data_IF_505430014721
#
_entry.id   IF_505430014721
#
_cell.length_a   1.000
_cell.length_b   1.000
_cell.length_c   1.000
_cell.angle_alpha   90.00
_cell.angle_beta   90.00
_cell.angle_gamma   90.00
#
_symmetry.space_group_name_H-M   'P 1'
#
loop_
_entity.id
_entity.type
_entity.pdbx_description
1 polymer ?
#
# COMPACT_ATOMS: atom_id res chain seq x y z
N UNK A 1 -4.11 -43.58 41.89
CA UNK A 1 -3.94 -43.16 40.30
C UNK A 1 -2.32 -42.98 40.40
N UNK A 2 -1.24 -43.95 39.73
CA UNK A 2 -0.37 -43.81 39.62
C UNK A 2 0.13 -43.20 38.21
N UNK A 3 0.89 -42.24 38.73
CA UNK A 3 1.70 -41.30 37.46
C UNK A 3 2.65 -42.43 36.82
N UNK A 4 2.36 -42.48 35.72
CA UNK A 4 3.67 -43.48 34.82
C UNK A 4 4.94 -42.66 34.77
N UNK A 5 6.05 -43.76 35.02
CA UNK A 5 7.53 -42.91 35.21
C UNK A 5 7.91 -42.68 33.55
N UNK A 6 7.78 -41.84 32.82
CA UNK A 6 8.35 -41.30 31.60
C UNK A 6 9.27 -41.60 31.43
N UNK A 7 9.71 -42.57 30.34
CA UNK A 7 10.96 -43.22 30.07
C UNK A 7 11.97 -41.58 29.71
N UNK A 8 13.07 -41.83 30.30
CA UNK A 8 14.46 -40.93 30.27
C UNK A 8 15.07 -41.12 28.67
N UNK A 9 15.23 -40.10 28.20
CA UNK A 9 15.76 -39.97 26.54
C UNK A 9 17.37 -41.00 26.63
N UNK A 10 17.01 -42.45 25.85
CA UNK A 10 18.19 -42.37 25.96
C UNK A 10 19.25 -42.00 24.48
N UNK A 11 18.66 -41.32 23.81
CA UNK A 11 19.91 -41.03 22.61
C UNK A 11 19.70 -39.54 22.96
N UNK A 12 20.93 -39.21 22.42
CA UNK A 12 21.43 -37.60 22.43
C UNK A 12 20.77 -36.71 21.46
N UNK A 13 20.12 -37.40 20.45
CA UNK A 13 19.33 -36.68 19.74
C UNK A 13 17.73 -36.31 20.27
N UNK A 14 17.22 -37.34 20.91
CA UNK A 14 15.85 -36.92 21.79
C UNK A 14 16.15 -36.06 22.50
N UNK A 15 17.37 -35.51 23.13
CA UNK A 15 17.63 -34.62 24.34
C UNK A 15 17.98 -33.33 24.16
N UNK A 16 18.79 -33.32 22.46
CA UNK A 16 18.86 -32.03 20.91
C UNK A 16 17.50 -31.80 20.84
N UNK A 17 16.77 -32.52 20.71
CA UNK A 17 15.67 -32.27 19.90
C UNK A 17 14.57 -31.56 20.99
N UNK A 18 14.69 -32.12 22.47
CA UNK A 18 13.81 -31.89 23.69
C UNK A 18 14.35 -30.66 23.95
N UNK A 19 15.54 -30.06 23.93
CA UNK A 19 16.12 -29.04 24.34
C UNK A 19 15.96 -27.76 23.25
N UNK A 20 15.72 -28.18 21.64
CA UNK A 20 15.55 -26.90 20.40
C UNK A 20 13.88 -26.62 20.84
N UNK A 21 13.03 -27.48 20.94
CA UNK A 21 11.71 -27.56 21.42
C UNK A 21 11.45 -26.97 22.25
N UNK A 22 12.64 -27.11 23.54
CA UNK A 22 11.72 -25.99 24.55
C UNK A 22 12.16 -24.85 24.34
N UNK A 23 13.46 -24.22 23.68
CA UNK A 23 13.93 -22.94 23.42
C UNK A 23 12.69 -22.09 22.41
N UNK A 24 12.27 -22.70 21.54
CA UNK A 24 10.94 -22.61 21.17
C UNK A 24 10.04 -21.93 21.57
N UNK A 25 9.84 -23.04 22.66
CA UNK A 25 8.29 -22.92 23.31
C UNK A 25 8.85 -21.52 24.20
N UNK A 26 9.93 -21.87 24.79
CA UNK A 26 10.11 -20.28 25.88
C UNK A 26 9.94 -19.21 24.86
N UNK A 27 10.47 -19.26 23.61
CA UNK A 27 10.41 -18.04 22.30
C UNK A 27 9.06 -17.66 22.07
N UNK A 28 8.08 -18.46 22.22
CA UNK A 28 6.91 -18.42 21.50
C UNK A 28 6.06 -17.77 23.09
N UNK A 29 6.24 -18.10 24.34
CA UNK A 29 5.43 -17.77 25.33
C UNK A 29 6.07 -16.06 25.70
N UNK A 30 7.36 -16.00 24.94
CA UNK A 30 7.85 -14.89 25.05
C UNK A 30 7.34 -13.53 24.25
N UNK A 31 6.70 -13.79 23.06
CA UNK A 31 6.04 -13.20 22.03
C UNK A 31 4.36 -13.37 22.57
N UNK A 32 3.92 -14.12 23.62
CA UNK A 32 2.53 -14.08 23.48
C UNK A 32 2.21 -13.24 24.95
N UNK A 33 3.22 -12.21 25.44
CA UNK A 33 3.05 -11.06 26.51
C UNK A 33 3.13 -10.16 25.55
N UNK A 34 3.66 -9.80 24.31
CA UNK A 34 3.22 -8.99 23.45
C UNK A 34 1.84 -8.35 23.06
N UNK A 35 1.45 -7.30 23.77
CA UNK A 35 0.22 -6.88 22.90
C UNK A 35 -0.06 -6.60 21.82
N UNK A 36 -1.13 -7.72 21.14
CA UNK A 36 -1.67 -7.67 19.81
C UNK A 36 -2.70 -6.60 19.45
N UNK A 37 -2.80 -5.75 18.71
CA UNK A 37 -3.42 -4.62 18.01
C UNK A 37 -4.20 -5.26 17.09
N UNK A 38 -5.44 -5.28 17.04
CA UNK A 38 -6.09 -5.39 15.56
C UNK A 38 -6.72 -4.06 15.34
N UNK A 39 -6.78 -3.69 13.91
CA UNK A 39 -7.35 -2.59 13.27
C UNK A 39 -8.74 -3.29 12.70
N UNK A 40 -9.76 -2.84 12.82
CA UNK A 40 -10.80 -2.96 12.29
C UNK A 40 -11.68 -2.11 12.16
N UNK A 41 -12.68 -2.19 10.95
CA UNK A 41 -13.08 -1.07 10.05
C UNK A 41 -13.64 -1.28 8.54
N UNK A 42 -14.61 -0.74 7.86
CA UNK A 42 -15.02 -0.88 6.70
C UNK A 42 -14.10 -1.12 5.91
N UNK A 43 -14.41 -1.28 4.56
CA UNK A 43 -13.81 -1.16 3.22
C UNK A 43 -13.07 -0.21 3.12
N UNK A 44 -11.62 0.67 2.82
CA UNK A 44 -11.19 1.69 2.59
C UNK A 44 -11.30 3.03 3.68
N UNK A 45 -11.41 2.32 4.96
CA UNK A 45 -11.46 3.26 5.85
C UNK A 45 -10.26 3.66 6.26
N UNK A 46 -9.40 3.55 5.69
CA UNK A 46 -7.57 3.87 5.61
C UNK A 46 -7.12 3.24 6.71
N UNK A 47 -7.10 1.97 6.80
CA UNK A 47 -6.55 1.28 7.77
C UNK A 47 -5.15 0.83 7.19
N UNK A 48 -5.14 0.57 6.08
CA UNK A 48 -3.31 0.04 5.72
C UNK A 48 -2.74 1.58 5.46
N UNK A 49 -3.57 2.25 5.65
CA UNK A 49 -2.46 3.66 5.83
C UNK A 49 -2.05 4.13 6.95
N UNK A 50 -2.88 3.75 8.01
CA UNK A 50 -2.33 3.86 9.29
C UNK A 50 -1.47 2.86 9.43
N UNK A 51 -1.54 1.73 9.24
CA UNK A 51 -0.71 0.61 9.15
C UNK A 51 0.77 1.23 8.51
N UNK A 52 0.78 1.31 6.97
CA UNK A 52 2.27 1.53 6.52
C UNK A 52 2.55 3.13 7.48
N UNK A 53 1.83 3.91 8.12
CA UNK A 53 2.38 4.75 8.83
C UNK A 53 3.10 4.34 10.18
N UNK A 54 2.32 3.57 10.74
CA UNK A 54 3.23 2.83 12.05
C UNK A 54 4.70 2.34 11.59
N UNK A 55 4.30 1.58 10.86
CA UNK A 55 5.57 0.63 10.61
C UNK A 55 6.86 1.49 9.87
N UNK A 56 6.33 2.61 9.06
CA UNK A 56 7.06 3.68 8.92
C UNK A 56 7.87 4.55 10.18
N UNK A 57 7.16 4.88 11.45
CA UNK A 57 7.48 5.72 12.37
C UNK A 57 8.29 4.73 13.49
N UNK A 58 7.69 3.55 13.61
CA UNK A 58 7.86 2.42 14.79
C UNK A 58 8.47 0.56 14.28
N UNK A 59 8.23 0.92 12.77
CA UNK A 59 8.91 -0.38 12.62
C UNK A 59 10.20 -0.68 11.82
N UNK A 60 10.76 -1.76 10.97
CA UNK A 60 11.95 -2.14 10.73
C UNK A 60 11.57 -1.49 9.09
N UNK A 61 11.27 -0.29 8.71
CA UNK A 61 11.05 0.44 7.57
C UNK A 61 10.87 -1.06 6.38
N UNK A 62 11.00 -0.89 5.50
CA UNK A 62 10.69 -1.63 4.18
C UNK A 62 12.04 -2.44 3.30
N UNK A 63 12.09 -3.22 3.34
CA UNK A 63 13.05 -4.08 2.36
C UNK A 63 12.93 -3.54 0.79
N UNK A 64 14.20 -3.79 0.27
CA UNK A 64 14.74 -3.77 -0.85
C UNK A 64 13.56 -4.26 -2.12
N UNK A 65 13.45 -5.56 -1.43
CA UNK A 65 12.70 -6.77 -2.29
C UNK A 65 11.08 -6.28 -2.09
N UNK A 66 10.86 -5.92 -0.96
CA UNK A 66 9.42 -4.71 -0.49
C UNK A 66 8.88 -3.88 -1.36
N UNK A 67 10.19 -2.88 -1.41
CA UNK A 67 10.35 -1.44 -2.38
C UNK A 67 9.90 -2.15 -3.98
N UNK A 68 10.65 -2.80 -4.98
CA UNK A 68 10.71 -3.31 -5.79
C UNK A 68 9.69 -3.78 -6.15
N UNK A 69 8.71 -4.73 -5.38
CA UNK A 69 7.40 -5.07 -5.41
C UNK A 69 6.45 -3.98 -5.58
N UNK A 70 6.73 -3.24 -4.57
CA UNK A 70 5.66 -1.90 -4.48
C UNK A 70 6.00 -1.02 -5.65
N UNK A 71 7.29 -0.89 -6.48
CA UNK A 71 7.48 -0.20 -7.33
C UNK A 71 6.36 -0.79 -8.80
N UNK A 72 6.34 -2.01 -8.89
CA UNK A 72 5.52 -3.23 -10.17
C UNK A 72 4.01 -2.49 -9.51
N UNK A 73 3.77 -2.84 -8.13
CA UNK A 73 2.15 -2.33 -8.15
C UNK A 73 2.15 -0.68 -8.49
N UNK A 74 2.99 0.24 -8.13
CA UNK A 74 2.96 1.61 -8.52
C UNK A 74 2.42 1.80 -9.80
N UNK A 75 3.71 1.11 -10.56
CA UNK A 75 3.88 1.70 -12.03
C UNK A 75 2.52 1.02 -12.52
N UNK A 76 2.23 0.01 -12.12
CA UNK A 76 0.92 -0.80 -12.52
C UNK A 76 -0.47 0.17 -12.58
N UNK A 77 -0.34 0.54 -11.21
CA UNK A 77 -1.87 1.61 -11.14
C UNK A 77 -1.50 2.68 -11.61
N UNK A 78 -0.58 3.57 -12.13
CA UNK A 78 0.05 4.63 -12.81
C UNK A 78 -1.04 4.03 -14.14
N UNK A 79 -0.23 3.15 -14.48
CA UNK A 79 -0.83 3.01 -15.93
C UNK A 79 -2.32 2.65 -16.31
N UNK A 80 -2.53 2.13 -15.25
CA UNK A 80 -4.16 2.07 -15.28
C UNK A 80 -4.82 3.32 -15.58
N UNK A 81 -4.47 3.85 -14.40
CA UNK A 81 -5.00 5.29 -14.46
C UNK A 81 -5.04 6.49 -16.06
N UNK A 82 -3.49 6.37 -15.83
CA UNK A 82 -3.21 7.24 -17.40
C UNK A 82 -4.36 6.49 -18.81
N UNK A 83 -4.34 5.08 -18.89
CA UNK A 83 -5.30 4.99 -19.66
C UNK A 83 -6.11 4.84 -19.47
N UNK A 84 -6.87 5.21 -18.46
CA UNK A 84 -8.77 5.61 -17.77
C UNK A 84 -9.18 6.79 -18.31
N UNK A 85 -7.35 7.71 -17.81
CA UNK A 85 -8.10 9.22 -17.71
C UNK A 85 -7.90 9.54 -19.49
N UNK A 86 -6.91 9.20 -20.81
CA UNK A 86 -7.09 8.97 -21.83
C UNK A 86 -8.22 8.36 -22.35
N UNK A 87 -8.83 7.13 -21.91
CA UNK A 87 -9.77 6.85 -22.37
C UNK A 87 -11.43 8.16 -22.38
N UNK A 88 -10.91 8.47 -21.30
CA UNK A 88 -12.23 9.42 -20.61
C UNK A 88 -11.80 10.55 -21.44
N UNK A 89 -10.61 11.30 -22.05
CA UNK A 89 -10.51 12.61 -22.59
C UNK A 89 -10.66 12.30 -24.44
N UNK A 90 -11.21 11.08 -24.51
CA UNK A 90 -11.70 10.09 -26.23
C UNK A 90 -13.15 10.43 -25.82
N UNK A 91 -14.22 10.34 -24.89
CA UNK A 91 -15.23 9.94 -24.31
C UNK A 91 -16.14 11.16 -24.47
N UNK A 92 -16.91 11.31 -26.03
CA UNK A 92 -17.67 12.31 -26.04
C UNK A 92 -19.04 13.05 -25.17
N UNK A 93 -19.27 12.08 -24.38
CA UNK A 93 -20.12 12.17 -22.81
C UNK A 93 -19.42 12.97 -22.18
N UNK A 94 -18.17 12.80 -21.41
CA UNK A 94 -17.51 13.45 -20.96
C UNK A 94 -17.00 14.83 -21.66
N UNK A 95 -16.46 15.02 -22.40
CA UNK A 95 -16.08 15.95 -23.37
C UNK A 95 -17.37 17.18 -23.30
N UNK A 96 -18.43 16.73 -23.24
CA UNK A 96 -19.83 17.56 -23.84
C UNK A 96 -20.32 17.99 -22.27
N UNK A 97 -19.67 17.31 -20.81
CA UNK A 97 -19.75 17.84 -19.64
C UNK A 97 -18.71 19.14 -19.40
N UNK A 98 -17.70 19.21 -20.14
CA UNK A 98 -16.66 20.33 -20.24
C UNK A 98 -17.05 21.48 -20.55
N UNK A 99 -18.54 21.22 -21.55
CA UNK A 99 -18.54 22.31 -22.27
C UNK A 99 -17.56 22.65 -23.18
N UNK A 100 -16.79 22.30 -23.92
CA UNK A 100 -15.53 22.17 -24.81
C UNK A 100 -16.60 21.94 -26.23
N UNK A 101 -17.17 22.85 -26.91
CA UNK A 101 -17.63 23.09 -27.90
C UNK A 101 -16.54 22.44 -29.05
N UNK A 102 -15.94 21.31 -29.26
CA UNK A 102 -15.22 20.71 -30.45
C UNK A 102 -13.86 21.25 -31.02
N UNK A 103 -12.91 21.82 -30.00
CA UNK A 103 -11.75 22.07 -29.68
C UNK A 103 -11.26 20.80 -29.67
N UNK A 104 -11.39 19.83 -30.56
CA UNK A 104 -9.53 18.94 -30.37
C UNK A 104 -8.73 19.30 -30.10
N UNK A 105 -8.16 18.15 -28.79
CA UNK A 105 -6.81 18.65 -28.27
C UNK A 105 -6.19 19.15 -29.58
N UNK A 106 -4.92 20.16 -29.13
CA UNK A 106 -3.93 20.12 -29.96
C UNK A 106 -3.36 19.12 -30.90
N UNK A 107 -2.96 18.58 -31.96
CA UNK A 107 -3.15 17.80 -32.93
C UNK A 107 -2.20 17.06 -32.47
N UNK A 108 -0.91 17.64 -31.48
CA UNK A 108 0.36 16.50 -30.93
C UNK A 108 -0.36 16.01 -29.61
N UNK A 109 -1.14 17.10 -28.41
CA UNK A 109 -1.90 16.16 -27.17
C UNK A 109 -3.01 15.19 -28.07
N UNK A 110 -3.72 15.32 -28.65
CA UNK A 110 -4.69 14.55 -29.57
C UNK A 110 -3.80 13.00 -29.59
N UNK A 111 -2.64 13.09 -30.64
CA UNK A 111 -1.88 12.11 -30.51
C UNK A 111 -1.34 11.14 -29.38
N UNK A 112 -1.06 12.01 -28.40
CA UNK A 112 -0.85 11.30 -27.25
C UNK A 112 -1.43 10.79 -26.59
N UNK A 113 -2.98 11.25 -26.43
CA UNK A 113 -4.17 10.55 -25.97
C UNK A 113 -4.55 9.40 -26.91
N UNK A 114 -4.05 9.40 -27.81
CA UNK A 114 -4.41 8.03 -28.64
C UNK A 114 -3.15 7.01 -28.72
N UNK A 115 -2.27 7.36 -28.43
CA UNK A 115 -0.85 6.72 -28.03
C UNK A 115 -1.43 6.01 -27.09
N UNK A 116 -1.66 6.96 -25.52
CA UNK A 116 -1.90 6.39 -24.65
C UNK A 116 -2.99 5.07 -24.19
N UNK A 117 -3.94 5.27 -25.04
CA UNK A 117 -5.32 4.52 -25.05
C UNK A 117 -5.29 3.43 -25.96
N UNK A 118 -4.61 3.93 -26.81
CA UNK A 118 -4.05 2.11 -28.00
C UNK A 118 -3.17 1.64 -26.96
N UNK A 119 -2.09 2.06 -26.38
CA UNK A 119 -1.19 1.53 -25.53
C UNK A 119 -1.57 -0.14 -25.28
N UNK A 120 -0.88 -1.04 -25.65
CA UNK A 120 -0.88 -2.38 -24.43
C UNK A 120 -0.30 -2.39 -23.14
N UNK A 121 -0.64 -3.35 -22.53
CA UNK A 121 -0.47 -3.15 -21.28
C UNK A 121 1.47 -3.59 -20.23
N UNK A 122 1.40 -3.86 -21.77
CA UNK A 122 3.26 -4.34 -21.58
C UNK A 122 4.11 -3.20 -22.35
N UNK A 123 3.63 -2.47 -22.74
CA UNK A 123 4.45 -1.29 -22.98
C UNK A 123 5.14 -0.16 -21.88
N UNK A 124 6.96 -0.75 -21.93
CA UNK A 124 7.21 -0.22 -20.50
C UNK A 124 6.65 1.20 -20.65
N UNK A 125 6.54 2.24 -19.30
CA UNK A 125 6.37 2.83 -19.26
C UNK A 125 6.72 4.35 -19.16
N UNK A 126 8.06 3.88 -19.29
CA UNK A 126 9.10 4.73 -19.72
C UNK A 126 9.01 5.63 -21.50
N UNK A 127 8.37 4.70 -21.88
CA UNK A 127 8.17 5.45 -23.46
C UNK A 127 6.69 6.05 -23.35
N UNK A 128 6.22 5.99 -22.82
CA UNK A 128 4.68 6.91 -22.51
C UNK A 128 5.01 8.05 -21.72
N UNK A 129 6.40 8.09 -21.42
CA UNK A 129 6.54 9.18 -20.54
C UNK A 129 6.50 11.20 -20.99
N UNK A 130 6.54 11.02 -22.29
CA UNK A 130 6.56 12.56 -23.08
C UNK A 130 5.21 12.44 -23.45
N UNK A 131 4.68 11.12 -23.79
CA UNK A 131 2.81 11.51 -24.22
C UNK A 131 1.97 12.15 -23.21
N UNK A 132 2.26 11.27 -21.86
CA UNK A 132 1.99 11.32 -20.31
C UNK A 132 2.20 12.75 -19.91
N UNK A 133 2.98 13.34 -20.07
CA UNK A 133 2.94 14.77 -19.59
C UNK A 133 2.38 16.00 -20.35
N UNK A 134 2.60 15.53 -22.13
CA UNK A 134 2.20 16.29 -22.91
C UNK A 134 0.54 16.43 -22.72
N UNK A 135 -0.31 15.26 -22.69
CA UNK A 135 -1.21 15.15 -22.19
C UNK A 135 -1.91 15.80 -20.43
N UNK A 136 -1.04 15.33 -19.85
CA UNK A 136 -1.00 16.15 -18.35
C UNK A 136 -1.03 17.74 -18.29
N UNK A 137 -0.46 18.22 -19.42
CA UNK A 137 -0.38 19.86 -19.55
C UNK A 137 -1.06 20.45 -19.99
N UNK A 138 -2.06 19.69 -20.83
CA UNK A 138 -3.34 20.32 -21.40
C UNK A 138 -4.63 20.66 -20.47
N UNK A 139 -5.05 22.24 -20.27
CA UNK A 139 -5.99 22.69 -19.42
C UNK A 139 -7.28 21.58 -19.66
N UNK A 140 -7.82 20.77 -20.97
CA UNK A 140 -8.93 20.38 -21.01
C UNK A 140 -8.80 19.31 -20.41
N UNK A 141 -7.62 18.74 -20.50
CA UNK A 141 -7.63 17.32 -19.80
C UNK A 141 -7.84 17.46 -18.11
N UNK A 142 -7.32 18.56 -17.74
CA UNK A 142 -7.03 18.99 -16.42
C UNK A 142 -8.89 18.66 -15.97
N UNK A 143 -9.55 19.75 -16.84
CA UNK A 143 -11.18 19.77 -16.61
C UNK A 143 -11.60 18.42 -16.54
N UNK A 144 -11.09 17.26 -17.18
CA UNK A 144 -11.71 15.99 -18.03
C UNK A 144 -11.60 15.45 -16.28
N UNK A 145 -10.09 15.54 -15.76
CA UNK A 145 -9.54 15.05 -14.20
C UNK A 145 -10.83 15.37 -13.41
N UNK A 146 -10.90 16.66 -13.34
CA UNK A 146 -12.15 17.05 -12.39
C UNK A 146 -13.58 16.39 -12.65
N UNK A 147 -14.23 15.69 -13.67
CA UNK A 147 -15.11 14.61 -13.83
C UNK A 147 -14.59 13.10 -13.69
N UNK A 148 -13.64 13.20 -12.82
CA UNK A 148 -13.03 11.49 -12.52
C UNK A 148 -13.95 10.89 -11.60
N UNK A 149 -15.08 12.15 -10.76
CA UNK A 149 -16.07 11.02 -10.62
C UNK A 149 -17.03 9.93 -11.09
N UNK A 150 -16.86 10.41 -12.41
CA UNK A 150 -18.01 9.66 -13.63
C UNK A 150 -16.92 8.60 -14.18
N UNK A 151 -16.14 8.28 -13.97
CA UNK A 151 -14.84 7.31 -14.29
C UNK A 151 -13.84 6.77 -13.04
N UNK A 152 -13.72 5.97 -13.21
CA UNK A 152 -12.50 5.06 -11.85
C UNK A 152 -11.42 5.72 -12.01
N UNK A 153 -10.40 6.47 -10.96
CA UNK A 153 -9.09 6.44 -10.91
C UNK A 153 -8.68 6.03 -9.76
N UNK A 154 -7.47 6.17 -9.41
CA UNK A 154 -7.15 5.94 -7.85
C UNK A 154 -7.00 7.20 -7.84
N UNK A 155 -7.31 7.25 -6.21
CA UNK A 155 -6.91 8.41 -5.27
C UNK A 155 -5.62 9.26 -5.45
N UNK A 156 -4.66 8.21 -5.38
CA UNK A 156 -3.28 8.90 -5.77
C UNK A 156 -3.23 9.12 -7.27
N UNK A 157 -4.15 8.98 -8.15
CA UNK A 157 -3.89 9.47 -10.12
C UNK A 157 -3.24 10.77 -10.10
N UNK A 158 -3.42 11.89 -9.36
CA UNK A 158 -3.13 13.52 -9.49
C UNK A 158 -1.74 13.23 -8.85
N UNK A 159 -1.24 13.12 -7.63
CA UNK A 159 -0.34 13.06 -6.77
C UNK A 159 1.16 12.22 -8.19
N UNK A 160 0.70 10.73 -8.86
CA UNK A 160 1.65 10.10 -9.56
C UNK A 160 1.81 11.09 -11.20
N UNK A 161 0.55 11.54 -11.49
CA UNK A 161 0.73 11.75 -13.04
C UNK A 161 1.71 13.36 -12.73
N UNK A 162 1.33 13.93 -11.00
CA UNK A 162 2.70 15.25 -11.39
C UNK A 162 4.05 15.23 -11.23
N UNK A 163 4.29 13.40 -10.94
CA UNK A 163 5.57 12.86 -10.81
C UNK A 163 6.17 12.06 -12.07
N UNK A 164 5.13 11.49 -12.80
CA UNK A 164 5.64 10.99 -13.85
C UNK A 164 6.68 10.47 -14.47
N UNK A 165 7.34 11.86 -14.44
CA UNK A 165 9.15 11.86 -15.24
C UNK A 165 10.06 11.68 -14.35
N UNK A 166 9.33 11.29 -12.99
CA UNK A 166 10.43 10.77 -12.29
C UNK A 166 9.93 8.96 -11.72
N UNK A 167 8.60 8.77 -11.65
CA UNK A 167 8.06 7.32 -11.36
C UNK A 167 8.01 6.64 -12.29
N UNK A 168 8.16 6.82 -13.68
CA UNK A 168 8.37 5.88 -14.95
C UNK A 168 9.88 5.62 -15.11
N UNK A 169 11.20 5.77 -14.39
CA UNK A 169 12.10 5.41 -14.85
C UNK A 169 12.91 4.39 -13.90
N UNK A 170 13.14 3.50 -14.67
CA UNK A 170 13.52 1.89 -14.62
C UNK A 170 14.35 1.87 -13.17
N UNK A 171 14.87 2.86 -12.79
CA UNK A 171 16.11 3.24 -11.04
C UNK A 171 15.02 3.69 -10.22
N UNK A 172 13.87 3.91 -10.59
CA UNK A 172 13.27 4.63 -9.51
C UNK A 172 12.70 3.76 -8.41
N UNK A 173 13.32 4.09 -7.04
CA UNK A 173 12.64 4.05 -6.05
C UNK A 173 11.60 4.70 -5.23
N UNK A 174 10.30 3.92 -5.01
CA UNK A 174 9.11 4.10 -4.17
C UNK A 174 9.43 5.02 -2.62
N UNK A 175 9.20 6.07 -2.31
CA UNK A 175 9.48 6.65 -1.27
C UNK A 175 8.18 6.84 -0.14
N UNK A 176 8.42 7.03 0.92
CA UNK A 176 7.50 6.66 2.52
C UNK A 176 5.84 7.63 1.34
N UNK A 177 5.75 8.24 0.89
CA UNK A 177 4.33 9.08 0.79
C UNK A 177 4.41 8.25 -0.28
N UNK A 178 5.06 7.41 -1.50
CA UNK A 178 4.58 6.84 -2.99
C UNK A 178 3.34 5.66 -2.07
N UNK A 179 4.36 4.61 -0.79
CA UNK A 179 3.98 4.04 -0.51
C UNK A 179 2.68 4.42 0.23
N UNK A 180 2.23 5.26 0.90
CA UNK A 180 1.01 5.42 1.34
C UNK A 180 0.46 6.13 0.40
N UNK A 181 0.39 6.76 -0.34
CA UNK A 181 -0.81 7.36 -1.75
C UNK A 181 -1.12 5.55 -2.54
N UNK A 182 0.01 4.96 -2.99
CA UNK A 182 -0.83 4.00 -3.53
C UNK A 182 -1.59 2.92 -2.66
N UNK A 183 -3.13 2.54 -3.08
CA UNK A 183 -3.99 1.64 -2.73
C UNK A 183 -3.09 0.54 -2.40
N UNK A 184 -2.61 0.10 -1.95
CA UNK A 184 -2.41 -1.38 -2.21
C UNK A 184 -3.42 -2.51 -1.58
N UNK A 185 -4.56 -3.07 -2.26
CA UNK A 185 -5.37 -4.12 -1.85
C UNK A 185 -4.38 -5.35 -0.69
N UNK A 186 -4.67 -4.91 0.40
CA UNK A 186 -3.87 -6.13 1.46
C UNK A 186 -4.73 -7.20 1.44
N UNK A 187 -4.10 -8.76 0.73
CA UNK A 187 -4.55 -9.36 0.21
C UNK A 187 -4.08 -10.73 1.50
N UNK A 188 -5.14 -10.92 2.41
CA UNK A 188 -5.10 -11.78 3.44
C UNK A 188 -4.44 -10.70 4.90
N UNK A 189 -4.51 -10.96 5.64
CA UNK A 189 -3.71 -11.01 7.17
C UNK A 189 -2.37 -10.56 7.24
N UNK A 190 -1.89 -9.40 7.43
CA UNK A 190 -0.63 -8.75 7.47
C UNK A 190 -0.31 -8.14 8.84
N UNK A 191 0.29 -9.17 9.57
CA UNK A 191 1.32 -8.99 10.91
C UNK A 191 2.76 -8.10 10.48
N UNK A 192 2.62 -6.93 11.44
CA UNK A 192 3.75 -6.29 11.59
C UNK A 192 3.72 -6.15 13.23
N UNK A 193 5.55 -6.64 13.59
CA UNK A 193 5.69 -5.94 15.27
C UNK A 193 6.70 -4.39 14.99
N UNK A 194 5.53 -3.57 16.27
CA UNK A 194 6.09 -2.13 16.22
C UNK A 194 6.37 -1.81 17.52
N UNK A 195 7.80 -1.47 17.29
CA UNK A 195 8.30 -0.82 18.44
C UNK A 195 8.28 0.23 18.82
N UNK A 196 7.95 0.97 19.93
CA UNK A 196 7.92 2.02 20.66
C UNK A 196 9.05 2.60 21.07
N UNK A 197 9.41 3.56 21.37
CA UNK A 197 10.42 4.46 22.19
C UNK A 197 9.52 4.68 23.31
N UNK A 198 9.39 4.04 24.35
CA UNK A 198 8.58 4.96 25.91
C UNK A 198 9.30 6.46 25.71
N UNK A 199 8.39 7.59 25.73
CA UNK A 199 8.96 8.44 26.09
C UNK A 199 7.64 8.97 27.66
N UNK A 200 7.58 7.88 28.33
CA UNK A 200 6.62 8.13 29.74
C UNK A 200 5.38 7.66 29.91
N UNK A 201 5.04 7.34 31.11
CA UNK A 201 4.59 5.68 31.50
C UNK A 201 3.15 6.36 31.41
N UNK A 202 2.85 6.27 29.91
CA UNK A 202 1.16 6.49 29.68
C UNK A 202 1.11 4.16 29.27
N UNK A 203 0.33 3.38 30.18
CA UNK A 203 0.15 2.17 29.74
C UNK A 203 -0.96 2.38 27.94
N UNK A 204 0.15 1.24 27.68
CA UNK A 204 -0.12 1.02 25.95
C UNK A 204 -1.93 1.09 25.56
N UNK A 205 -2.26 0.72 26.51
CA UNK A 205 -3.82 1.16 26.34
C UNK A 205 -4.57 2.18 26.35
N UNK A 206 -4.08 3.43 27.14
CA UNK A 206 -4.47 4.92 27.11
C UNK A 206 -3.81 5.48 26.24
N UNK A 207 -2.55 4.89 25.61
CA UNK A 207 -2.76 5.46 24.31
C UNK A 207 -3.00 5.37 22.84
N UNK A 208 -3.34 3.76 22.94
CA UNK A 208 -4.18 3.74 21.84
C UNK A 208 -5.37 3.84 21.56
N UNK A 209 -5.96 4.57 22.76
CA UNK A 209 -7.36 5.41 22.64
C UNK A 209 -7.01 6.94 22.61
N UNK A 210 -5.98 7.60 23.41
CA UNK A 210 -5.29 8.65 22.79
C UNK A 210 -5.40 8.89 21.68
N UNK A 211 -4.49 8.31 21.16
CA UNK A 211 -3.48 8.68 20.01
C UNK A 211 -3.91 8.16 18.53
N UNK A 212 -4.80 7.43 18.84
CA UNK A 212 -5.51 6.64 17.48
C UNK A 212 -6.95 6.79 16.99
N UNK A 213 -7.69 7.83 18.13
CA UNK A 213 -9.08 7.95 18.00
C UNK A 213 -10.08 6.60 17.18
N UNK A 214 -9.84 5.72 17.78
CA UNK A 214 -9.85 4.02 16.84
C UNK A 214 -10.45 3.34 18.05
N UNK A 215 -12.07 2.69 17.83
CA UNK A 215 -12.45 1.85 18.50
C UNK A 215 -11.96 0.38 18.45
N UNK A 216 -10.44 1.02 18.99
CA UNK A 216 -9.62 -0.47 18.54
C UNK A 216 -10.19 -1.34 19.96
N UNK A 217 -10.66 -2.67 19.99
CA UNK A 217 -11.04 -3.34 20.76
C UNK A 217 -9.53 -4.26 21.38
N UNK A 218 -8.59 -3.07 21.69
CA UNK A 218 -7.53 -3.56 22.75
C UNK A 218 -7.86 -5.01 23.81
N UNK A 219 -7.90 -6.15 23.57
CA UNK A 219 -7.95 -7.21 24.24
C UNK A 219 -6.35 -7.33 24.61
N UNK A 220 -6.12 -7.54 25.57
CA UNK A 220 -4.50 -8.00 26.14
C UNK A 220 -5.26 -9.48 26.42
N UNK A 221 -4.97 -10.80 25.73
CA UNK A 221 -4.88 -11.84 26.60
C UNK A 221 -4.34 -11.91 27.53
N UNK A 222 -4.90 -11.84 28.80
CA UNK A 222 -4.48 -11.91 30.08
C UNK A 222 -4.94 -13.44 30.32
N UNK A 223 -3.41 -14.48 30.02
CA UNK A 223 -4.19 -15.68 30.93
C UNK A 223 -4.87 -16.16 31.81
N UNK A 224 -6.06 -17.35 31.44
CA UNK A 224 -6.15 -17.26 32.77
C UNK A 224 -5.54 -19.00 33.12
#
# INVERSE_FOLDING_TARGET
MACCPGRLPQDEQEVHASTSINRILVSERAKARIPQCLLLGTGESGKSTIFKQMRMLHGAGYSEAQLTEARVMIRAAIRKDVAALAEAARSRRILDQVGVDNAAYPSNVQAAIDTIAASADDVPLEQLVDQIELMWADPTVRKVYDLRHLYQLSDGAHYFLDKIGIAAKGDWVPNTEDLIRTRVRTNGAVDQVLNFRNNGDVPWRRWCRRSLCLNVDCRAVTDG
#
